data_IF_201100581380
#
_entry.id   IF_201100581380
#
_cell.length_a   1.000
_cell.length_b   1.000
_cell.length_c   1.000
_cell.angle_alpha   90.00
_cell.angle_beta   90.00
_cell.angle_gamma   90.00
#
_symmetry.space_group_name_H-M   'P 1'
#
loop_
_entity.id
_entity.type
_entity.pdbx_description
1 polymer ?
#
# COMPACT_ATOMS: atom_id res chain seq x y z
N UNK A 1 -35.89 -1.40 -7.58
CA UNK A 1 -34.04 -1.22 -7.16
C UNK A 1 -34.42 -1.39 -5.40
N UNK A 2 -34.18 -2.40 -4.73
CA UNK A 2 -34.81 -2.86 -3.66
C UNK A 2 -33.39 -2.18 -2.62
N UNK A 3 -33.35 -1.12 -2.21
CA UNK A 3 -31.87 -0.92 -1.58
C UNK A 3 -32.38 -1.53 0.03
N UNK A 4 -30.75 -2.98 -0.48
CA UNK A 4 -30.44 -3.26 0.77
C UNK A 4 -29.74 -3.08 1.88
N UNK A 5 -30.20 -1.91 3.22
CA UNK A 5 -29.29 -1.73 3.77
C UNK A 5 -27.87 -2.70 4.05
N UNK A 6 -26.62 -2.26 3.67
CA UNK A 6 -25.63 -2.53 3.86
C UNK A 6 -25.33 -2.81 5.46
N UNK A 7 -24.94 -3.79 6.09
CA UNK A 7 -24.20 -3.92 7.51
C UNK A 7 -23.34 -2.88 7.31
N UNK A 8 -23.35 -1.95 8.67
CA UNK A 8 -21.85 -1.03 9.52
C UNK A 8 -20.71 -2.23 9.02
N UNK A 9 -19.66 -1.83 8.56
CA UNK A 9 -18.11 -1.88 8.68
C UNK A 9 -17.63 -3.17 9.94
N UNK A 10 -17.54 -4.26 10.12
CA UNK A 10 -17.30 -4.64 11.54
C UNK A 10 -15.40 -4.38 11.77
N UNK A 11 -14.85 -4.45 10.67
CA UNK A 11 -13.30 -5.02 10.56
C UNK A 11 -12.50 -3.84 10.38
N UNK A 12 -12.75 -3.66 8.30
CA UNK A 12 -12.42 -2.51 7.65
C UNK A 12 -13.07 -1.39 7.62
N UNK A 13 -12.89 -0.42 8.37
CA UNK A 13 -13.23 0.77 8.92
C UNK A 13 -11.76 1.54 9.28
N UNK A 14 -11.88 3.14 9.50
CA UNK A 14 -11.00 3.90 10.00
C UNK A 14 -10.18 3.39 11.28
N UNK A 15 -10.59 3.06 12.15
CA UNK A 15 -10.21 2.65 13.46
C UNK A 15 -9.14 1.60 12.86
N UNK A 16 -9.01 0.66 12.31
CA UNK A 16 -8.43 -0.23 11.85
C UNK A 16 -7.03 -0.18 10.97
N UNK A 17 -7.94 1.33 9.86
CA UNK A 17 -6.28 1.70 9.26
C UNK A 17 -5.67 2.79 10.02
N UNK A 18 -6.23 3.20 11.20
CA UNK A 18 -5.24 4.28 11.90
C UNK A 18 -4.37 3.15 12.71
N UNK A 19 -4.67 1.79 13.33
CA UNK A 19 -3.83 1.24 14.32
C UNK A 19 -3.04 0.46 13.31
N UNK A 20 -3.09 -0.21 11.39
CA UNK A 20 -1.81 -0.33 10.57
C UNK A 20 -1.53 0.78 10.63
N UNK A 21 -1.35 1.99 10.31
CA UNK A 21 -0.46 3.03 10.14
C UNK A 21 0.66 3.28 11.26
N UNK A 22 -0.16 3.23 12.44
CA UNK A 22 0.47 3.18 13.48
C UNK A 22 1.72 1.89 13.66
N UNK A 23 1.07 1.07 13.73
CA UNK A 23 2.03 0.10 13.83
C UNK A 23 3.30 -0.17 12.60
N UNK A 24 2.83 -0.10 11.12
CA UNK A 24 3.42 -0.13 10.10
C UNK A 24 4.60 0.67 10.13
N UNK A 25 4.72 2.11 10.58
CA UNK A 25 5.15 3.06 10.36
C UNK A 25 5.79 3.41 11.88
N UNK A 26 5.58 2.55 12.92
CA UNK A 26 5.76 3.01 14.24
C UNK A 26 7.66 3.26 14.18
N UNK A 27 8.22 3.02 13.14
CA UNK A 27 9.98 3.16 13.33
C UNK A 27 10.64 4.50 12.61
N UNK A 28 9.21 4.84 11.87
CA UNK A 28 9.47 5.79 10.62
C UNK A 28 10.14 7.14 11.38
N UNK A 29 11.16 7.41 10.99
CA UNK A 29 12.07 8.94 11.58
C UNK A 29 10.73 10.60 11.07
N UNK A 30 10.45 11.04 12.20
CA UNK A 30 9.62 12.46 11.15
C UNK A 30 10.38 12.87 9.84
N UNK A 31 11.57 13.17 9.86
CA UNK A 31 12.49 13.85 9.03
C UNK A 31 13.33 12.89 8.15
N UNK A 32 13.87 13.48 6.42
CA UNK A 32 14.25 12.57 5.37
C UNK A 32 15.49 12.76 6.14
N UNK A 33 16.84 13.36 6.49
CA UNK A 33 17.67 13.10 7.32
C UNK A 33 18.05 12.06 7.62
N UNK A 34 17.26 11.39 8.44
CA UNK A 34 17.78 10.02 9.03
C UNK A 34 16.92 8.65 8.17
N UNK A 35 17.80 7.85 8.13
CA UNK A 35 17.75 6.68 7.54
C UNK A 35 16.76 5.79 7.78
N UNK A 36 16.28 5.28 7.46
CA UNK A 36 14.99 4.18 7.92
C UNK A 36 15.82 3.01 9.09
N UNK A 37 15.58 2.79 9.65
CA UNK A 37 16.26 1.51 10.74
C UNK A 37 15.79 0.49 9.90
N UNK A 38 17.00 -0.01 10.12
CA UNK A 38 17.23 -2.02 9.45
C UNK A 38 16.22 -2.26 9.41
N UNK A 39 15.55 -2.48 10.64
CA UNK A 39 14.23 -3.42 11.53
C UNK A 39 12.90 -2.69 10.87
N UNK A 40 12.53 -1.61 9.88
CA UNK A 40 11.48 -1.25 9.37
C UNK A 40 11.38 -2.01 7.73
N UNK A 41 13.03 -1.65 7.32
CA UNK A 41 12.91 -2.06 5.49
C UNK A 41 12.64 -3.88 6.13
N UNK A 42 12.54 -4.62 6.90
CA UNK A 42 12.94 -6.04 7.00
C UNK A 42 11.73 -6.23 7.33
N UNK A 43 10.58 -5.58 7.82
CA UNK A 43 9.58 -5.56 8.37
C UNK A 43 8.72 -5.58 7.12
N UNK A 44 9.21 -4.50 5.92
CA UNK A 44 8.30 -4.12 4.67
C UNK A 44 8.16 -5.09 3.84
N UNK A 45 9.58 -5.82 3.53
CA UNK A 45 10.16 -6.27 2.59
C UNK A 45 11.03 -7.60 2.56
N UNK A 46 10.66 -8.13 3.44
CA UNK A 46 11.42 -9.29 4.38
C UNK A 46 10.73 -10.13 4.28
N UNK A 47 10.47 -11.51 3.99
CA UNK A 47 9.62 -12.80 4.80
C UNK A 47 9.93 -12.37 6.23
N UNK A 48 8.85 -12.58 7.16
CA UNK A 48 9.09 -12.61 8.44
C UNK A 48 8.05 -13.17 9.00
N UNK A 49 7.58 -14.89 9.56
CA UNK A 49 6.69 -15.66 10.24
C UNK A 49 6.55 -14.54 11.38
N UNK A 50 7.06 -13.98 12.32
CA UNK A 50 6.55 -12.99 13.29
C UNK A 50 5.66 -11.82 12.45
N UNK A 51 6.09 -11.78 11.58
CA UNK A 51 5.15 -10.48 11.19
C UNK A 51 4.28 -11.13 10.26
N UNK A 52 4.11 -12.03 9.32
CA UNK A 52 2.93 -12.85 8.88
C UNK A 52 1.98 -13.13 9.99
N UNK A 53 2.51 -13.23 11.31
CA UNK A 53 2.03 -13.99 12.09
C UNK A 53 0.67 -12.42 12.99
N UNK A 54 1.70 -11.56 12.94
CA UNK A 54 0.90 -10.43 13.80
C UNK A 54 0.25 -10.07 12.42
N UNK A 55 0.31 -10.12 11.21
CA UNK A 55 -0.65 -9.72 10.00
C UNK A 55 -2.07 -10.57 10.19
N UNK A 56 -1.50 -11.55 10.44
CA UNK A 56 -2.72 -12.54 10.66
C UNK A 56 -3.78 -12.47 11.69
N UNK A 57 -3.44 -12.59 12.82
CA UNK A 57 -3.90 -11.71 14.20
C UNK A 57 -4.85 -10.48 14.24
N UNK A 58 -3.95 -9.78 13.59
CA UNK A 58 -4.26 -8.33 14.14
C UNK A 58 -5.05 -7.58 12.95
N UNK A 59 -4.65 -8.28 11.40
CA UNK A 59 -5.59 -7.72 10.06
C UNK A 59 -6.76 -8.72 9.27
N UNK A 60 -6.14 -9.59 9.51
CA UNK A 60 -7.26 -10.78 8.64
C UNK A 60 -8.41 -10.95 8.26
N UNK A 61 -9.51 -10.27 9.87
CA UNK A 61 -10.55 -10.41 9.61
C UNK A 61 -10.57 -9.35 8.55
N UNK A 62 -10.16 -8.54 9.11
CA UNK A 62 -10.63 -6.65 7.93
C UNK A 62 -10.04 -7.18 6.69
N UNK A 63 -9.14 -7.86 6.16
CA UNK A 63 -8.87 -8.57 4.81
C UNK A 63 -9.93 -9.00 4.15
N UNK A 64 -10.41 -10.51 4.96
CA UNK A 64 -11.61 -11.17 4.84
C UNK A 64 -12.64 -10.37 4.65
N UNK A 65 -13.01 -9.42 5.13
CA UNK A 65 -14.43 -8.24 4.70
C UNK A 65 -13.94 -7.44 3.91
N UNK A 66 -12.74 -6.94 3.61
CA UNK A 66 -12.36 -6.21 2.16
C UNK A 66 -12.80 -7.15 0.57
N UNK A 67 -12.06 -8.12 1.21
CA UNK A 67 -12.57 -9.25 -0.32
C UNK A 67 -13.62 -9.11 -0.75
N UNK A 68 -14.70 -9.29 0.28
CA UNK A 68 -16.25 -8.90 0.33
C UNK A 68 -16.67 -7.83 -0.97
N UNK A 69 -15.84 -6.44 -0.44
CA UNK A 69 -16.05 -5.26 -0.55
C UNK A 69 -16.01 -4.94 -2.36
N UNK A 70 -16.47 -4.36 -3.00
CA UNK A 70 -16.11 -3.31 -4.46
C UNK A 70 -15.30 -2.26 -4.20
N UNK A 71 -14.82 -1.66 -5.02
CA UNK A 71 -13.51 -0.87 -4.79
C UNK A 71 -14.77 0.70 -4.26
N UNK A 72 -15.59 0.93 -4.73
CA UNK A 72 -16.75 2.38 -4.32
C UNK A 72 -16.79 1.92 -2.65
N UNK A 73 -17.21 0.87 -2.78
CA UNK A 73 -17.20 0.49 -0.85
C UNK A 73 -15.82 0.45 -0.46
N UNK A 74 -14.87 0.67 -0.53
CA UNK A 74 -13.48 0.88 0.10
C UNK A 74 -13.08 1.78 0.31
N UNK A 75 -13.24 2.87 -1.16
CA UNK A 75 -13.10 4.30 -1.18
C UNK A 75 -14.07 4.66 -0.11
N UNK A 76 -15.24 4.03 -0.56
CA UNK A 76 -16.13 5.45 0.59
C UNK A 76 -15.93 5.24 2.09
N UNK A 77 -15.26 4.60 2.37
CA UNK A 77 -14.58 4.51 3.97
C UNK A 77 -13.42 5.27 4.10
N UNK A 78 -12.48 5.58 3.11
CA UNK A 78 -11.26 6.32 2.92
C UNK A 78 -11.51 7.76 2.72
N UNK A 79 -11.71 8.70 4.31
CA UNK A 79 -11.57 9.97 3.87
C UNK A 79 -10.67 11.01 4.05
N UNK A 80 -9.22 10.38 4.57
CA UNK A 80 -7.76 10.63 4.11
C UNK A 80 -6.79 10.33 3.23
N UNK A 81 -5.61 11.35 3.09
CA UNK A 81 -4.74 10.35 2.47
C UNK A 81 -3.98 9.40 3.20
N UNK A 82 -3.68 9.38 4.80
CA UNK A 82 -3.31 8.22 5.55
C UNK A 82 -4.02 6.90 5.38
N UNK A 83 -5.37 6.98 5.50
CA UNK A 83 -6.46 5.91 5.43
C UNK A 83 -5.74 5.48 4.19
N UNK A 84 -5.88 5.90 2.69
CA UNK A 84 -6.01 5.51 1.46
C UNK A 84 -4.55 4.60 1.64
N UNK A 85 -3.50 5.42 1.87
CA UNK A 85 -2.09 4.32 2.18
C UNK A 85 -1.89 3.34 3.22
N UNK A 86 -2.98 3.62 4.08
CA UNK A 86 -3.00 2.30 5.18
C UNK A 86 -4.09 1.52 4.16
N UNK A 87 -5.06 1.25 3.76
CA UNK A 87 -5.66 0.47 3.07
C UNK A 87 -4.92 0.13 1.39
N UNK A 88 -3.94 0.74 1.17
CA UNK A 88 -3.28 -0.12 0.31
C UNK A 88 -2.29 -0.62 0.75
N UNK A 89 -1.58 -0.66 1.79
CA UNK A 89 -0.75 -1.37 2.44
C UNK A 89 -1.67 -2.86 3.26
N UNK A 90 -2.72 -2.55 3.44
CA UNK A 90 -3.54 -3.28 4.15
C UNK A 90 -4.15 -4.73 2.77
N UNK A 91 -4.28 -3.98 1.28
CA UNK A 91 -4.66 -5.15 0.61
C UNK A 91 -3.42 -5.64 -0.35
N UNK A 92 -2.44 -4.88 -0.45
CA UNK A 92 -1.13 -5.19 -1.24
C UNK A 92 -0.11 -5.77 -0.04
N UNK A 93 0.27 -4.94 0.92
CA UNK A 93 1.35 -5.95 1.39
C UNK A 93 0.94 -6.85 2.34
N UNK A 94 -0.07 -6.54 3.32
CA UNK A 94 -0.50 -7.23 4.48
C UNK A 94 -1.10 -8.74 3.78
N UNK A 95 -2.44 -8.84 2.34
CA UNK A 95 -2.34 -9.73 2.20
C UNK A 95 -1.50 -10.73 1.57
N UNK A 96 -0.07 -10.11 1.14
CA UNK A 96 1.27 -10.97 0.65
C UNK A 96 2.17 -11.55 2.10
N UNK A 97 1.81 -11.01 2.84
CA UNK A 97 2.26 -11.54 4.34
C UNK A 97 1.41 -12.43 4.81
N UNK A 98 -0.23 -12.43 5.00
CA UNK A 98 -1.13 -13.31 5.76
C UNK A 98 -1.08 -14.92 4.78
N UNK A 99 -0.77 -14.53 3.33
CA UNK A 99 -0.95 -15.52 2.61
C UNK A 99 0.44 -16.33 2.12
N UNK A 100 1.56 -15.83 2.99
CA UNK A 100 2.89 -16.20 2.39
C UNK A 100 2.91 -17.44 3.08
N UNK A 101 3.22 -18.58 2.61
CA UNK A 101 3.12 -20.20 2.86
C UNK A 101 2.52 -21.17 2.53
N UNK A 102 2.88 -22.47 2.33
CA UNK A 102 2.27 -23.88 2.25
C UNK A 102 1.56 -23.90 0.74
N UNK A 103 2.28 -24.78 -0.30
CA UNK A 103 1.92 -25.00 -1.47
C UNK A 103 0.60 -25.51 -2.11
N UNK A 104 0.17 -25.90 -0.51
CA UNK A 104 -1.52 -26.01 -1.01
C UNK A 104 -2.31 -25.01 -1.07
N UNK A 105 -1.36 -23.81 -0.49
CA UNK A 105 -2.32 -22.44 -0.43
C UNK A 105 -2.27 -22.13 -1.96
N UNK A 106 -1.03 -22.05 -2.60
CA UNK A 106 -0.44 -21.43 -3.96
C UNK A 106 -2.28 -20.71 -4.78
N UNK A 107 -3.12 -21.71 -4.78
CA UNK A 107 -3.97 -21.23 -5.77
C UNK A 107 -5.14 -20.40 -4.84
N UNK A 108 -4.87 -20.52 -3.43
CA UNK A 108 -5.54 -19.38 -2.67
C UNK A 108 -4.72 -18.24 -2.38
N UNK A 109 -3.41 -18.10 -2.70
CA UNK A 109 -2.45 -16.83 -3.14
C UNK A 109 -3.30 -16.06 -4.71
N UNK A 110 -3.17 -17.17 -5.39
CA UNK A 110 -3.57 -16.05 -6.71
C UNK A 110 -5.08 -15.82 -6.91
N UNK A 111 -5.66 -16.53 -5.78
CA UNK A 111 -6.94 -15.84 -6.08
C UNK A 111 -7.14 -14.41 -4.99
N UNK A 112 -6.42 -14.80 -4.08
CA UNK A 112 -6.85 -12.94 -3.44
C UNK A 112 -5.76 -12.48 -3.97
N UNK A 113 -4.43 -12.55 -4.93
CA UNK A 113 -4.03 -11.87 -5.69
C UNK A 113 -4.68 -11.11 -6.59
N UNK A 114 -5.38 -11.88 -7.83
CA UNK A 114 -6.31 -11.86 -8.63
C UNK A 114 -8.04 -10.65 -8.05
N UNK A 115 -8.20 -10.90 -6.89
CA UNK A 115 -9.49 -10.16 -6.07
C UNK A 115 -8.57 -8.96 -5.80
N UNK A 116 -7.47 -8.74 -5.23
CA UNK A 116 -6.92 -7.27 -4.22
C UNK A 116 -6.47 -6.59 -5.26
N UNK A 117 -5.45 -7.26 -6.15
CA UNK A 117 -4.31 -6.62 -7.18
C UNK A 117 -5.47 -5.36 -7.88
N UNK A 118 -6.34 -5.60 -8.33
CA UNK A 118 -7.25 -5.09 -9.36
C UNK A 118 -8.03 -3.61 -8.73
N UNK A 119 -8.45 -4.05 -7.75
CA UNK A 119 -8.81 -3.38 -6.68
C UNK A 119 -8.01 -2.24 -6.05
N UNK A 120 -6.73 -2.68 -5.56
CA UNK A 120 -5.86 -1.71 -4.43
C UNK A 120 -5.03 -0.83 -5.99
N UNK A 121 -4.98 -1.58 -7.10
CA UNK A 121 -4.32 -0.84 -8.46
C UNK A 121 -5.26 0.53 -8.50
N UNK A 122 -6.71 0.18 -8.73
CA UNK A 122 -8.00 1.14 -9.12
C UNK A 122 -7.72 2.33 -7.95
N UNK A 123 -7.53 1.81 -6.67
CA UNK A 123 -7.48 2.30 -5.53
C UNK A 123 -6.09 3.51 -5.72
N UNK A 124 -4.92 3.38 -5.98
CA UNK A 124 -3.82 3.80 -5.68
C UNK A 124 -3.69 4.87 -7.05
N UNK A 125 -4.19 4.34 -8.45
CA UNK A 125 -4.49 5.38 -9.36
C UNK A 125 -4.99 6.31 -9.11
N UNK A 126 -6.12 6.16 -8.27
CA UNK A 126 -7.23 7.48 -7.83
C UNK A 126 -6.69 8.37 -7.24
N UNK A 127 -5.85 8.17 -5.99
CA UNK A 127 -5.25 8.98 -5.53
C UNK A 127 -3.95 9.35 -5.56
N UNK A 128 -3.28 8.39 -6.83
CA UNK A 128 -1.83 9.44 -7.39
C UNK A 128 -2.23 10.12 -8.54
N UNK A 129 -3.77 10.28 -9.08
CA UNK A 129 -3.69 11.28 -10.41
C UNK A 129 -4.58 12.43 -9.75
N UNK A 130 -4.57 12.67 -8.26
CA UNK A 130 -4.71 13.51 -7.71
C UNK A 130 -3.66 14.90 -7.58
N UNK A 131 -4.01 15.81 -8.02
CA UNK A 131 -2.50 17.01 -7.05
C UNK A 131 -1.85 17.12 -5.69
N UNK A 132 -0.52 16.98 -5.75
CA UNK A 132 -0.08 16.94 -5.15
C UNK A 132 0.07 17.83 -3.44
N UNK A 133 -0.95 18.53 -3.77
CA UNK A 133 -1.42 19.68 -2.90
C UNK A 133 -2.50 19.75 -2.86
N UNK A 134 -3.10 19.46 -1.50
CA UNK A 134 -4.46 20.05 -0.87
C UNK A 134 -3.67 20.52 0.28
N UNK A 135 -3.28 22.39 0.08
CA UNK A 135 -2.81 23.12 1.28
C UNK A 135 -2.12 23.34 2.08
N UNK A 136 -1.41 21.84 2.54
CA UNK A 136 -0.78 21.22 2.87
C UNK A 136 -0.01 20.08 2.22
N UNK A 137 1.55 19.99 2.27
CA UNK A 137 2.24 19.16 1.95
C UNK A 137 1.86 17.87 2.61
N UNK A 138 0.48 17.23 1.84
CA UNK A 138 0.05 16.48 3.23
C UNK A 138 -0.29 14.79 1.92
N UNK A 139 0.68 14.15 1.59
CA UNK A 139 -0.29 12.94 1.01
C UNK A 139 1.61 12.16 0.76
N UNK A 140 2.29 12.94 -0.09
CA UNK A 140 3.75 13.31 -0.57
C UNK A 140 4.73 13.17 0.24
N UNK A 141 4.56 14.19 1.06
CA UNK A 141 5.51 14.86 1.81
C UNK A 141 6.89 13.47 2.28
N UNK A 142 6.05 12.75 2.99
CA UNK A 142 7.00 11.80 3.81
C UNK A 142 7.21 10.28 2.32
N UNK A 143 8.04 10.38 1.47
CA UNK A 143 8.38 9.30 0.82
C UNK A 143 8.27 7.73 1.28
N UNK A 144 8.78 7.64 2.64
CA UNK A 144 8.71 6.58 3.27
C UNK A 144 7.35 5.94 3.11
N UNK A 145 6.33 6.71 3.41
CA UNK A 145 4.69 6.53 3.84
C UNK A 145 4.23 6.16 2.30
N UNK A 146 4.52 7.74 1.15
CA UNK A 146 4.00 7.40 0.22
C UNK A 146 4.29 6.64 -0.79
N UNK A 147 5.45 5.77 -0.89
CA UNK A 147 5.98 4.79 -1.98
C UNK A 147 4.80 3.89 -1.94
N UNK A 148 4.12 3.16 -0.72
CA UNK A 148 3.23 2.58 -1.05
C UNK A 148 1.74 2.32 -1.91
N UNK A 149 1.72 3.95 -2.23
CA UNK A 149 0.99 4.04 -3.46
C UNK A 149 1.27 3.48 -4.93
N UNK A 150 2.58 3.66 -4.87
CA UNK A 150 3.12 3.05 -6.44
C UNK A 150 3.42 1.40 -6.31
N UNK A 151 3.46 0.40 -5.32
CA UNK A 151 3.22 -0.67 -5.15
C UNK A 151 2.12 -1.64 -6.22
N UNK A 152 1.28 -1.14 -5.65
CA UNK A 152 0.11 -1.87 -6.64
C UNK A 152 0.46 -1.42 -7.95
N UNK A 153 1.38 -0.44 -8.67
CA UNK A 153 1.44 -0.28 -10.23
C UNK A 153 2.66 -1.13 -10.39
N UNK A 154 3.35 -1.40 -9.54
CA UNK A 154 4.78 -2.45 -9.54
C UNK A 154 4.07 -4.04 -9.41
N UNK A 155 3.74 -3.67 -8.70
CA UNK A 155 2.42 -5.52 -9.15
C UNK A 155 1.45 -5.66 -10.13
N UNK A 156 1.37 -4.77 -10.84
CA UNK A 156 0.45 -4.70 -11.99
C UNK A 156 1.08 -5.69 -13.17
N UNK A 157 0.73 -6.62 -13.84
CA UNK A 157 0.62 -7.08 -15.02
C UNK A 157 0.95 -6.88 -16.31
N UNK A 158 0.19 -5.13 -16.49
CA UNK A 158 -0.09 -4.46 -17.32
C UNK A 158 1.44 -3.65 -17.71
N UNK A 159 1.81 -3.47 -18.66
CA UNK A 159 3.04 -2.45 -19.14
C UNK A 159 3.01 -1.50 -18.82
N UNK A 160 1.65 -0.73 -19.34
CA UNK A 160 1.40 0.58 -18.97
C UNK A 160 1.45 1.02 -17.97
N UNK A 161 0.87 0.38 -16.63
CA UNK A 161 1.22 0.45 -15.20
C UNK A 161 2.94 0.71 -14.78
N UNK A 162 4.11 -0.24 -15.45
CA UNK A 162 5.07 0.00 -15.06
C UNK A 162 5.59 1.55 -15.81
N UNK A 163 5.06 1.94 -16.99
CA UNK A 163 5.81 2.58 -17.79
C UNK A 163 4.95 4.35 -17.02
N UNK A 164 3.78 4.25 -16.49
CA UNK A 164 3.24 5.33 -15.54
C UNK A 164 3.69 5.60 -14.73
N UNK A 165 4.32 3.90 -13.57
CA UNK A 165 5.03 3.99 -12.53
C UNK A 165 6.29 4.92 -12.48
N UNK A 166 7.24 4.57 -14.02
CA UNK A 166 8.75 5.25 -13.97
C UNK A 166 8.24 6.89 -14.15
N UNK A 167 7.42 6.97 -15.09
CA UNK A 167 6.56 8.74 -15.20
C UNK A 167 6.47 9.40 -13.78
N UNK A 168 5.89 9.01 -12.87
CA UNK A 168 5.80 9.33 -11.28
C UNK A 168 6.58 8.80 -10.81
N UNK A 169 7.68 8.51 -10.88
CA UNK A 169 8.71 8.30 -9.62
C UNK A 169 9.89 9.23 -10.54
N UNK A 170 9.77 9.73 -11.56
CA UNK A 170 10.76 10.45 -12.65
C UNK A 170 10.13 12.08 -12.27
N UNK A 171 8.89 12.01 -12.04
CA UNK A 171 8.61 13.36 -11.30
C UNK A 171 8.77 13.51 -9.68
N UNK A 172 8.36 12.37 -9.09
CA UNK A 172 9.15 12.64 -7.46
C UNK A 172 10.19 12.95 -7.62
N UNK A 173 11.14 12.40 -8.35
CA UNK A 173 12.69 12.70 -7.91
C UNK A 173 13.06 14.33 -8.37
N UNK A 174 12.52 15.04 -9.39
CA UNK A 174 12.53 16.31 -9.26
C UNK A 174 12.10 17.05 -8.86
N UNK A 175 10.78 16.46 -7.24
CA UNK A 175 10.98 17.55 -6.51
C UNK A 175 11.81 17.46 -5.57
N UNK A 176 12.73 16.41 -5.63
CA UNK A 176 13.24 16.34 -4.20
C UNK A 176 14.10 17.25 -3.80
N UNK A 177 14.07 17.87 -2.51
CA UNK A 177 14.98 18.52 -2.05
C UNK A 177 16.42 18.01 -1.57
N UNK A 178 16.72 17.08 -1.25
CA UNK A 178 17.75 16.49 -0.65
C UNK A 178 18.43 15.29 -1.28
N UNK A 179 19.58 14.75 -1.43
CA UNK A 179 20.61 14.00 -1.85
C UNK A 179 20.11 12.65 -1.24
N UNK A 180 19.37 12.53 -0.14
CA UNK A 180 18.64 11.66 0.87
C UNK A 180 17.54 11.31 0.20
N UNK A 181 16.41 12.23 -0.19
CA UNK A 181 15.68 11.88 -0.65
C UNK A 181 15.53 10.91 -2.33
N UNK A 182 16.28 12.05 -2.62
CA UNK A 182 16.65 11.50 -4.18
C UNK A 182 17.04 10.40 -4.07
N UNK A 183 18.23 9.51 -3.59
CA UNK A 183 18.41 8.26 -2.99
C UNK A 183 17.67 7.23 -2.89
N UNK A 184 16.65 7.44 -1.94
CA UNK A 184 15.25 6.82 -1.76
C UNK A 184 14.55 6.57 -2.63
N UNK A 185 14.45 7.65 -3.44
CA UNK A 185 13.10 7.19 -4.71
C UNK A 185 14.15 6.72 -6.11
N UNK A 186 15.39 6.82 -6.26
CA UNK A 186 16.18 6.15 -7.05
C UNK A 186 16.15 4.82 -6.72
N UNK A 187 16.10 4.07 -5.43
CA UNK A 187 16.05 3.22 -5.04
C UNK A 187 14.86 2.29 -5.25
N UNK A 188 13.61 2.66 -5.58
CA UNK A 188 12.22 2.47 -5.67
C UNK A 188 12.34 2.18 -7.42
N UNK A 189 13.02 3.23 -8.13
CA UNK A 189 12.98 3.30 -9.52
C UNK A 189 13.90 2.09 -9.95
N UNK A 190 14.48 2.09 -8.98
CA UNK A 190 15.82 0.44 -9.32
C UNK A 190 14.84 -0.61 -9.08
N UNK A 191 14.18 -0.98 -7.98
CA UNK A 191 13.08 -1.91 -7.81
C UNK A 191 12.22 -1.99 -8.77
N UNK A 192 11.42 -0.85 -8.96
CA UNK A 192 10.41 -0.48 -10.16
C UNK A 192 10.74 -1.23 -11.81
N UNK A 193 12.05 -0.99 -11.82
CA UNK A 193 12.84 -1.68 -13.25
C UNK A 193 12.78 -3.06 -13.42
N UNK A 194 13.10 -3.64 -12.36
CA UNK A 194 13.86 -5.20 -11.95
C UNK A 194 12.10 -5.88 -12.06
N UNK A 195 10.77 -5.35 -11.86
CA UNK A 195 9.51 -5.69 -12.04
C UNK A 195 8.78 -5.72 -12.96
N UNK A 196 9.68 -4.99 -13.91
CA UNK A 196 9.55 -4.90 -15.57
C UNK A 196 9.87 -5.93 -16.23
N UNK A 197 10.34 -6.75 -16.04
CA UNK A 197 10.63 -7.63 -16.96
C UNK A 197 9.68 -9.06 -16.79
#
# INVERSE_FOLDING_TARGET
MSFVPRAPRQWFNTALLADLWQWWFKDVPGRYDVALPEGTMKRWFRPSPDVDEYCRLHFGQAVEEAGTLDILEIRSTISTPSEAIAAVILLDQVTRDIYRGDQAVKLCILAAYRDFDPKVLSLAKYYLAKPFDYGNRSLHTHFYKSCFLYMPLMHSEDISDHDHLSALLAAREALCESDAETADVRLLSHFAAEHRE
#
